data_IF_535332086990
#
_entry.id   IF_535332086990
#
_cell.length_a   1.000
_cell.length_b   1.000
_cell.length_c   1.000
_cell.angle_alpha   90.00
_cell.angle_beta   90.00
_cell.angle_gamma   90.00
#
_symmetry.space_group_name_H-M   'P 1'
#
loop_
_entity.id
_entity.type
_entity.pdbx_description
1 polymer ?
#
# COMPACT_ATOMS: atom_id res chain seq x y z
N UNK A 1 25.29 1.79 62.73
CA UNK A 1 25.48 0.54 61.36
C UNK A 1 24.46 0.64 60.43
N UNK A 2 24.06 1.98 59.79
CA UNK A 2 23.22 1.77 58.59
C UNK A 2 23.55 1.48 57.62
N UNK A 3 23.51 0.29 57.04
CA UNK A 3 23.53 -0.37 55.41
C UNK A 3 22.60 0.19 54.63
N UNK A 4 23.06 1.26 53.62
CA UNK A 4 22.17 1.84 52.91
C UNK A 4 22.12 0.61 51.51
N UNK A 5 21.01 0.31 51.45
CA UNK A 5 20.76 -1.04 50.30
C UNK A 5 20.58 0.07 49.05
N UNK A 6 21.39 0.37 48.58
CA UNK A 6 20.82 1.20 46.91
C UNK A 6 20.63 -0.30 45.90
N UNK A 7 19.28 -0.03 46.04
CA UNK A 7 18.45 -0.88 45.05
C UNK A 7 18.74 0.00 43.63
N UNK A 8 19.15 -0.26 43.06
CA UNK A 8 19.94 -0.10 41.03
C UNK A 8 18.09 -0.45 40.49
N UNK A 9 17.63 0.20 40.34
CA UNK A 9 16.77 -0.09 38.99
C UNK A 9 16.96 0.31 38.04
N UNK A 10 17.32 -0.85 37.64
CA UNK A 10 17.63 -0.43 35.93
C UNK A 10 16.42 -0.58 35.21
N UNK A 11 16.33 0.82 34.78
CA UNK A 11 15.14 1.62 33.88
C UNK A 11 15.18 0.53 32.15
N UNK A 12 15.12 -0.44 32.32
CA UNK A 12 15.06 -1.30 30.97
C UNK A 12 13.88 -0.33 29.80
N UNK A 13 14.49 0.81 29.00
CA UNK A 13 13.68 1.40 28.23
C UNK A 13 13.49 0.46 26.84
N UNK A 14 12.11 -0.17 27.34
CA UNK A 14 11.54 -0.92 26.08
C UNK A 14 11.52 -0.25 24.83
N UNK A 15 12.12 -0.22 23.97
CA UNK A 15 11.81 0.81 22.54
C UNK A 15 10.74 0.38 22.10
N UNK A 16 9.27 0.85 22.28
CA UNK A 16 8.41 0.80 21.41
C UNK A 16 8.61 1.66 20.36
N UNK A 17 8.39 0.29 19.30
CA UNK A 17 8.46 -0.22 18.14
C UNK A 17 6.87 0.32 17.74
N UNK A 18 6.41 1.43 17.50
CA UNK A 18 5.06 1.90 16.95
C UNK A 18 4.92 0.95 15.83
N UNK A 19 3.94 -0.09 15.93
CA UNK A 19 3.44 -1.40 14.53
C UNK A 19 3.16 -0.32 13.40
N UNK A 20 2.52 1.14 14.09
CA UNK A 20 1.63 1.82 12.90
C UNK A 20 2.93 2.59 11.85
N UNK A 21 4.08 2.77 12.37
CA UNK A 21 5.28 2.80 11.37
C UNK A 21 5.83 2.11 11.19
N UNK A 22 5.82 0.60 11.16
CA UNK A 22 6.14 -0.40 10.35
C UNK A 22 5.67 -0.91 9.75
N UNK A 23 4.18 -1.01 9.60
CA UNK A 23 3.18 -1.09 8.57
C UNK A 23 3.12 0.26 7.00
N UNK A 24 3.65 1.39 7.53
CA UNK A 24 3.58 2.84 6.69
C UNK A 24 4.95 2.39 5.92
N UNK A 25 6.31 2.01 6.76
CA UNK A 25 7.24 1.43 6.15
C UNK A 25 7.27 0.72 4.93
N UNK A 26 6.09 -0.24 5.48
CA UNK A 26 6.33 -1.73 4.36
C UNK A 26 5.44 -1.28 3.29
N UNK A 27 4.47 -0.16 3.50
CA UNK A 27 3.26 0.26 2.62
C UNK A 27 4.31 1.48 1.33
N UNK A 28 5.73 1.96 1.85
CA UNK A 28 6.27 2.68 0.70
C UNK A 28 7.03 1.48 0.38
N UNK A 29 7.89 0.45 0.50
CA UNK A 29 8.19 -0.44 -0.16
C UNK A 29 7.61 -1.46 -1.30
N UNK A 30 6.12 -1.59 -0.85
CA UNK A 30 5.15 -2.26 -2.07
C UNK A 30 4.62 -1.30 -2.80
N UNK A 31 4.58 0.34 -2.35
CA UNK A 31 4.18 1.15 -3.44
C UNK A 31 5.37 1.46 -4.51
N UNK A 32 6.41 1.37 -4.19
CA UNK A 32 7.78 2.08 -4.93
C UNK A 32 7.80 0.58 -5.69
N UNK A 33 7.75 -0.31 -5.18
CA UNK A 33 8.31 -1.56 -6.28
C UNK A 33 6.80 -1.58 -7.28
N UNK A 34 5.49 -1.46 -6.49
CA UNK A 34 4.66 -1.84 -7.43
C UNK A 34 5.05 -1.03 -8.55
N UNK A 35 4.83 0.76 -8.42
CA UNK A 35 4.77 1.42 -9.08
C UNK A 35 6.22 1.22 -10.22
N UNK A 36 6.87 0.77 -10.24
CA UNK A 36 7.58 0.42 -11.29
C UNK A 36 7.04 0.05 -12.81
N UNK A 37 5.59 -0.70 -12.58
CA UNK A 37 5.03 -1.31 -13.40
C UNK A 37 4.28 0.20 -14.36
N UNK A 38 4.48 0.96 -13.71
CA UNK A 38 3.29 2.02 -14.11
C UNK A 38 3.61 2.28 -15.86
N UNK A 39 4.99 2.53 -16.22
CA UNK A 39 5.51 3.32 -17.53
C UNK A 39 4.87 2.08 -18.64
N UNK A 40 5.19 0.65 -18.39
CA UNK A 40 4.83 0.16 -19.18
C UNK A 40 3.01 0.06 -19.54
N UNK A 41 2.43 0.65 -18.06
CA UNK A 41 0.85 0.32 -18.16
C UNK A 41 0.19 1.45 -19.07
N UNK A 42 0.82 2.45 -19.22
CA UNK A 42 0.46 4.03 -19.44
C UNK A 42 -0.41 3.86 -20.68
N UNK A 43 0.52 3.27 -21.90
CA UNK A 43 -0.03 2.71 -23.34
C UNK A 43 -0.84 2.41 -23.44
N UNK A 44 -1.38 0.96 -22.80
CA UNK A 44 -2.59 0.25 -22.83
C UNK A 44 -4.08 1.18 -21.59
N UNK A 45 -3.78 1.58 -20.94
CA UNK A 45 -4.71 2.11 -19.97
C UNK A 45 -5.18 3.67 -20.25
N UNK A 46 -3.95 4.26 -21.32
CA UNK A 46 -4.60 5.92 -21.57
C UNK A 46 -4.27 6.35 -19.83
N UNK A 47 -3.36 6.30 -19.34
CA UNK A 47 -3.02 6.80 -18.20
C UNK A 47 -1.80 7.79 -18.75
N UNK A 48 -2.02 9.37 -18.72
CA UNK A 48 -1.03 10.28 -19.11
C UNK A 48 -0.24 10.71 -18.07
N UNK A 49 0.80 11.35 -18.03
CA UNK A 49 1.48 11.76 -17.01
C UNK A 49 1.04 12.84 -16.50
N UNK A 50 0.46 13.80 -17.35
CA UNK A 50 -0.37 14.78 -16.78
C UNK A 50 -1.61 14.26 -15.71
N UNK A 51 -2.41 13.04 -15.57
CA UNK A 51 -3.20 12.88 -14.69
C UNK A 51 -2.26 12.15 -13.74
N UNK A 52 -1.04 11.42 -13.46
CA UNK A 52 -0.26 10.37 -12.92
C UNK A 52 1.28 10.39 -12.75
N UNK A 53 1.91 11.64 -12.44
CA UNK A 53 3.39 11.79 -12.81
C UNK A 53 4.20 10.35 -12.39
N UNK A 54 4.13 9.84 -11.21
CA UNK A 54 5.04 9.09 -10.44
C UNK A 54 3.50 8.53 -9.76
N UNK A 55 3.83 6.96 -9.29
CA UNK A 55 2.90 6.04 -8.71
C UNK A 55 2.92 6.74 -7.02
N UNK A 56 4.21 7.35 -6.75
CA UNK A 56 4.17 7.94 -5.20
C UNK A 56 3.22 8.77 -5.16
N UNK A 57 2.85 9.71 -6.16
CA UNK A 57 1.37 10.31 -5.94
C UNK A 57 0.23 10.08 -5.87
N UNK A 58 0.05 8.89 -5.52
CA UNK A 58 -1.03 8.17 -5.40
C UNK A 58 -1.53 8.46 -3.67
N UNK A 59 -0.45 8.64 -3.15
CA UNK A 59 -0.78 8.74 -1.42
C UNK A 59 -0.38 10.63 -1.22
N UNK A 60 -0.19 11.25 -2.21
CA UNK A 60 -0.28 12.97 -2.12
C UNK A 60 -1.65 12.90 -1.61
N UNK A 61 -2.18 14.19 -0.55
CA UNK A 61 -3.98 14.62 -0.34
C UNK A 61 -3.79 15.40 -1.66
N UNK A 62 -3.06 15.88 -2.68
CA UNK A 62 -3.55 16.87 -3.78
C UNK A 62 -4.13 15.81 -4.88
N UNK A 63 -4.21 14.68 -4.81
CA UNK A 63 -4.06 13.58 -5.46
C UNK A 63 -5.43 13.03 -5.06
N UNK A 64 -6.67 13.13 -6.62
CA UNK A 64 -7.69 12.59 -6.48
C UNK A 64 -7.75 11.15 -7.19
N UNK A 65 -7.85 10.15 -6.58
CA UNK A 65 -8.04 8.46 -6.87
C UNK A 65 -9.25 8.45 -7.47
N UNK A 66 -9.85 8.90 -9.30
CA UNK A 66 -11.52 9.31 -9.70
C UNK A 66 -10.90 8.54 -10.94
N UNK A 67 -9.89 8.74 -11.21
CA UNK A 67 -9.73 8.68 -13.12
C UNK A 67 -9.90 7.10 -13.40
N UNK A 68 -10.76 6.81 -14.56
CA UNK A 68 -10.98 5.08 -14.86
C UNK A 68 -9.80 4.73 -15.66
N UNK A 69 -8.95 5.08 -16.22
CA UNK A 69 -7.55 5.22 -16.70
C UNK A 69 -6.41 4.26 -15.38
N UNK A 70 -6.66 5.45 -14.46
CA UNK A 70 -6.07 4.63 -13.58
C UNK A 70 -6.05 3.51 -12.59
N UNK A 71 -8.02 2.89 -12.79
CA UNK A 71 -8.29 1.79 -12.81
C UNK A 71 -8.06 0.89 -14.01
N UNK A 72 -7.84 1.16 -15.20
CA UNK A 72 -7.07 0.09 -15.84
C UNK A 72 -5.26 -0.03 -15.49
N UNK A 73 -4.91 1.16 -15.54
CA UNK A 73 -3.06 0.97 -15.01
C UNK A 73 -3.06 -0.02 -13.84
N UNK A 74 -3.90 0.29 -12.82
CA UNK A 74 -3.87 -0.59 -11.90
C UNK A 74 -3.71 -2.05 -11.89
N UNK A 75 -5.06 -2.22 -12.70
CA UNK A 75 -5.09 -3.97 -13.62
C UNK A 75 -3.77 -4.47 -14.19
N UNK A 76 -3.70 -3.47 -15.36
CA UNK A 76 -2.29 -4.05 -15.97
C UNK A 76 -0.80 -4.51 -15.09
N UNK A 77 -0.78 -3.03 -13.79
CA UNK A 77 0.29 -3.42 -13.01
C UNK A 77 -0.02 -4.51 -12.02
N UNK A 78 -1.02 -4.83 -11.60
CA UNK A 78 -1.43 -6.29 -10.39
C UNK A 78 -1.32 -7.18 -11.57
N UNK A 79 -1.43 -7.51 -13.06
CA UNK A 79 -1.25 -8.75 -13.69
C UNK A 79 0.48 -9.05 -13.67
N UNK A 80 1.17 -8.13 -13.86
CA UNK A 80 2.71 -8.30 -14.24
C UNK A 80 2.74 -8.90 -13.04
N UNK A 81 2.30 -8.55 -11.77
CA UNK A 81 2.85 -9.17 -10.63
C UNK A 81 1.57 -10.39 -10.28
N UNK A 82 1.17 -10.82 -11.01
CA UNK A 82 -0.12 -11.68 -11.08
C UNK A 82 -0.86 -11.83 -9.61
N UNK A 83 -1.47 -10.52 -9.31
CA UNK A 83 -2.19 -10.11 -7.70
C UNK A 83 -3.63 -9.74 -8.28
N UNK A 84 -4.29 -10.08 -9.24
CA UNK A 84 -5.09 -10.46 -9.89
C UNK A 84 -5.90 -11.67 -10.30
N UNK A 85 -7.06 -12.20 -9.82
CA UNK A 85 -7.57 -13.04 -10.59
C UNK A 85 -8.06 -12.75 -12.11
N UNK A 86 -8.65 -13.75 -12.79
CA UNK A 86 -9.59 -13.44 -14.24
C UNK A 86 -10.72 -12.57 -14.10
N UNK A 87 -11.41 -12.11 -12.76
CA UNK A 87 -12.39 -11.35 -12.90
C UNK A 87 -11.99 -9.48 -12.32
N UNK A 88 -11.06 -9.47 -12.75
CA UNK A 88 -10.58 -8.12 -11.97
C UNK A 88 -10.71 -8.07 -10.54
N UNK A 89 -10.48 -9.10 -9.96
CA UNK A 89 -9.88 -9.11 -8.03
C UNK A 89 -8.80 -9.80 -7.86
N UNK A 90 -8.42 -8.73 -6.67
CA UNK A 90 -7.40 -9.16 -6.04
C UNK A 90 -7.35 -10.89 -5.50
N UNK A 91 -6.21 -11.47 -6.58
CA UNK A 91 -5.71 -12.75 -5.34
C UNK A 91 -5.22 -12.61 -4.14
N UNK A 92 -5.63 -12.91 -3.37
CA UNK A 92 -5.73 -12.92 -1.70
C UNK A 92 -4.08 -13.47 -1.37
N UNK A 93 -4.33 -14.64 -1.79
CA UNK A 93 -2.66 -15.65 -1.87
C UNK A 93 -1.33 -15.11 -2.03
N UNK A 94 -1.44 -14.61 -3.28
CA UNK A 94 -0.15 -13.71 -4.19
C UNK A 94 -0.29 -12.37 -3.89
N UNK A 95 -1.44 -11.72 -3.26
CA UNK A 95 -1.28 -10.28 -2.52
C UNK A 95 -0.87 -10.47 -1.00
N UNK A 96 -0.98 -11.58 -0.30
CA UNK A 96 -0.52 -11.62 0.70
C UNK A 96 1.39 -11.89 0.74
N UNK A 97 1.23 -13.34 -0.15
CA UNK A 97 2.89 -13.74 -0.52
C UNK A 97 3.86 -12.24 -1.44
N UNK A 98 2.97 -11.94 -1.84
CA UNK A 98 4.10 -10.23 -2.70
C UNK A 98 4.39 -9.37 -1.50
N UNK A 99 3.61 -9.01 -0.49
CA UNK A 99 3.67 -7.96 0.43
C UNK A 99 4.62 -9.05 1.56
N UNK A 100 4.57 -9.94 1.74
CA UNK A 100 5.17 -10.70 2.99
C UNK A 100 6.84 -10.72 2.15
N UNK A 101 7.21 -10.31 1.05
CA UNK A 101 8.26 -10.48 0.06
C UNK A 101 9.61 -9.07 0.50
N UNK A 102 8.63 -8.53 1.11
CA UNK A 102 9.04 -6.72 1.67
C UNK A 102 9.76 -7.13 2.69
N UNK A 103 10.60 -6.06 3.39
CA UNK A 103 11.19 -5.86 4.62
C UNK A 103 10.46 -5.82 5.64
N UNK A 104 10.11 -6.67 6.66
CA UNK A 104 8.63 -6.77 7.76
C UNK A 104 7.33 -7.12 7.05
N UNK A 105 7.07 -7.57 6.08
CA UNK A 105 5.97 -7.81 5.15
C UNK A 105 4.90 -8.14 5.82
N UNK A 106 5.25 -8.98 6.97
CA UNK A 106 4.30 -9.42 7.83
C UNK A 106 3.38 -8.80 8.56
N UNK A 107 4.06 -7.64 9.17
CA UNK A 107 3.35 -6.10 9.57
C UNK A 107 2.13 -5.69 8.83
N UNK A 108 2.09 -5.87 7.30
CA UNK A 108 1.18 -5.66 6.91
C UNK A 108 0.49 -6.47 5.92
N UNK A 109 0.63 -7.51 5.56
CA UNK A 109 0.19 -8.28 4.35
C UNK A 109 -1.54 -8.46 4.90
N UNK A 110 -1.59 -9.33 6.27
CA UNK A 110 -3.01 -9.22 6.35
C UNK A 110 -3.93 -8.46 6.42
N UNK A 111 -3.77 -6.89 6.86
CA UNK A 111 -4.07 -5.53 6.67
C UNK A 111 -4.70 -5.04 5.65
N UNK A 112 -3.60 -5.52 4.99
CA UNK A 112 -3.58 -4.68 3.37
C UNK A 112 -4.63 -5.74 2.91
N UNK A 113 -4.48 -6.83 2.53
CA UNK A 113 -5.69 -7.61 1.89
C UNK A 113 -6.54 -7.29 2.84
N UNK A 114 -7.05 -7.34 4.04
CA UNK A 114 -8.57 -7.75 4.80
C UNK A 114 -8.82 -6.36 3.86
N UNK A 115 -8.13 -5.14 4.15
CA UNK A 115 -8.47 -3.96 3.89
C UNK A 115 -9.04 -3.41 2.21
N UNK A 116 -8.17 -3.83 1.26
CA UNK A 116 -8.66 -4.17 0.06
C UNK A 116 -10.10 -4.76 -0.60
N UNK A 117 -9.78 -5.98 0.57
CA UNK A 117 -11.58 -7.10 0.12
C UNK A 117 -12.35 -5.89 0.57
N UNK A 118 -12.44 -5.37 1.51
CA UNK A 118 -13.31 -4.99 2.25
C UNK A 118 -13.64 -3.72 1.36
N UNK A 119 -12.95 -3.30 0.74
CA UNK A 119 -13.35 -2.30 -0.19
C UNK A 119 -14.01 -2.68 -1.66
N UNK A 120 -13.53 -3.84 -2.09
CA UNK A 120 -14.10 -4.72 -3.48
C UNK A 120 -15.31 -5.04 -3.19
N UNK A 121 -16.03 -5.33 -1.57
CA UNK A 121 -17.51 -5.74 -1.56
C UNK A 121 -18.21 -4.29 -1.91
N UNK A 122 -17.82 -3.46 -1.52
CA UNK A 122 -18.66 -2.28 -1.36
C UNK A 122 -18.92 -1.84 -3.49
N UNK A 123 -18.15 -2.45 -4.13
CA UNK A 123 -18.35 -1.70 -5.42
C UNK A 123 -18.63 -3.17 -6.26
N UNK A 124 -19.20 -3.99 -5.47
CA UNK A 124 -19.52 -5.54 -6.41
C UNK A 124 -20.72 -5.64 -7.38
N UNK A 125 -21.39 -4.64 -7.42
CA UNK A 125 -22.16 -3.93 -8.26
C UNK A 125 -21.91 -3.07 -9.67
N UNK A 126 -20.42 -2.31 -9.37
CA UNK A 126 -19.74 -1.81 -10.64
C UNK A 126 -19.43 -3.29 -12.24
N UNK A 127 -20.20 -2.89 -13.30
CA UNK A 127 -19.76 -3.87 -14.36
C UNK A 127 -18.39 -3.14 -14.93
N UNK A 128 -18.25 -2.11 -15.14
CA UNK A 128 -17.04 -1.77 -15.74
C UNK A 128 -15.75 -1.68 -14.75
N UNK A 129 -15.09 -2.99 -14.89
CA UNK A 129 -13.67 -3.58 -14.31
C UNK A 129 -12.52 -2.26 -13.88
N UNK A 130 -12.15 -1.67 -14.53
CA UNK A 130 -11.38 -0.33 -14.39
C UNK A 130 -12.02 0.57 -13.72
N UNK A 131 -13.16 1.15 -13.45
CA UNK A 131 -14.54 2.06 -13.03
C UNK A 131 -14.68 1.48 -11.53
N UNK A 132 -14.26 0.02 -10.94
CA UNK A 132 -14.64 -0.64 -10.20
C UNK A 132 -13.35 -0.25 -9.04
N UNK A 133 -12.23 -0.78 -10.20
CA UNK A 133 -11.19 -1.14 -9.40
C UNK A 133 -10.67 0.27 -8.79
N UNK A 134 -10.66 1.63 -9.43
CA UNK A 134 -10.26 2.83 -9.22
C UNK A 134 -10.69 3.21 -8.07
N UNK A 135 -12.55 2.75 -7.46
CA UNK A 135 -13.26 2.91 -6.52
C UNK A 135 -12.70 2.22 -5.34
N UNK A 136 -12.04 1.03 -5.55
CA UNK A 136 -11.62 0.25 -4.97
C UNK A 136 -10.40 0.63 -4.18
N UNK A 137 -9.60 0.94 -5.04
CA UNK A 137 -8.14 1.41 -4.68
C UNK A 137 -8.56 3.06 -3.95
N UNK A 138 -9.18 4.15 -4.44
CA UNK A 138 -9.92 5.34 -3.71
C UNK A 138 -10.31 5.08 -1.98
N UNK A 139 -11.07 3.98 -2.21
CA UNK A 139 -11.37 3.13 -0.72
C UNK A 139 -10.29 2.91 0.31
N UNK A 140 -9.41 2.35 -0.97
CA UNK A 140 -8.35 1.84 0.13
C UNK A 140 -7.70 2.93 0.77
N UNK A 141 -7.05 3.86 -0.25
CA UNK A 141 -6.28 5.03 0.38
C UNK A 141 -6.72 5.35 1.77
N UNK A 142 -8.37 5.68 1.49
CA UNK A 142 -9.07 6.36 2.83
C UNK A 142 -9.00 5.25 3.75
N UNK A 143 -9.00 4.08 3.70
CA UNK A 143 -9.11 3.46 5.04
C UNK A 143 -7.30 3.26 5.70
N UNK A 144 -6.84 2.85 4.67
CA UNK A 144 -5.26 2.95 4.95
C UNK A 144 -4.58 4.15 5.48
N UNK A 145 -4.97 5.57 4.97
CA UNK A 145 -5.35 6.65 5.89
C UNK A 145 -5.41 6.63 7.22
N UNK A 146 -7.08 5.98 7.56
CA UNK A 146 -7.84 6.41 8.58
C UNK A 146 -6.79 5.06 9.69
N UNK A 147 -6.40 3.69 8.92
CA UNK A 147 -5.74 3.16 10.35
C UNK A 147 -3.99 2.96 10.21
N UNK A 148 -3.57 4.52 9.95
CA UNK A 148 -2.51 4.69 9.80
C UNK A 148 -1.36 3.93 9.18
N UNK A 149 -1.41 3.50 8.22
CA UNK A 149 -0.57 2.95 7.11
C UNK A 149 -0.58 3.08 6.13
N UNK A 150 -1.14 4.36 5.19
CA UNK A 150 -0.75 5.23 4.55
C UNK A 150 1.00 5.89 4.92
N UNK A 151 1.76 6.01 4.15
CA UNK A 151 3.01 6.35 3.92
C UNK A 151 3.35 7.76 3.20
N UNK A 152 3.90 8.70 3.87
CA UNK A 152 4.32 9.92 3.07
C UNK A 152 4.67 9.49 1.52
N UNK A 153 5.01 10.60 0.79
CA UNK A 153 5.43 10.41 -0.51
C UNK A 153 6.93 10.44 0.10
N UNK A 154 7.86 10.79 0.59
CA UNK A 154 8.93 11.14 1.06
C UNK A 154 9.55 9.85 1.48
N UNK A 155 8.48 9.00 2.42
CA UNK A 155 9.07 7.69 2.76
C UNK A 155 9.34 6.56 1.60
N UNK A 156 8.32 7.32 0.21
CA UNK A 156 8.27 6.25 -0.63
C UNK A 156 9.77 6.10 -1.88
N UNK A 157 9.54 7.96 -1.68
CA UNK A 157 10.99 8.32 -2.26
C UNK A 157 12.15 7.61 -2.01
N UNK A 158 12.48 7.59 -0.33
CA UNK A 158 13.55 7.13 0.12
C UNK A 158 13.81 5.49 -0.20
N UNK A 159 12.92 4.91 -0.88
CA UNK A 159 13.21 3.93 -0.87
C UNK A 159 13.03 3.24 -2.36
N UNK A 160 12.73 4.40 -3.44
CA UNK A 160 12.92 4.36 -5.02
C UNK A 160 13.41 3.56 -5.41
N UNK A 161 15.41 4.03 -5.30
CA UNK A 161 16.37 3.27 -5.49
C UNK A 161 16.19 1.94 -5.22
N UNK A 162 15.93 1.33 -4.12
CA UNK A 162 15.99 -0.12 -3.75
C UNK A 162 15.23 -1.02 -4.80
N UNK A 163 14.68 -0.21 -5.04
CA UNK A 163 13.85 -1.08 -7.08
C UNK A 163 14.36 -1.02 -8.15
#
# INVERSE_FOLDING_TARGET
>A
MGSKWVCLIAIVSVLHTNPVKGSAEVMSHVTAHFGKALDECREESGLTADILEGFQNFWSEDFDVVHRELGCALICMSNKFTLMQEDARMHHVNMHDYINSFPQGELLSTKMVDLMHNCEKQFDDIEDDCTRVVKVAACFKVDAKKEGIAPEVTMIEAVLEKY
#
